data_IF_853642647518
#
_entry.id   IF_853642647518
#
_cell.length_a   1.000
_cell.length_b   1.000
_cell.length_c   1.000
_cell.angle_alpha   90.00
_cell.angle_beta   90.00
_cell.angle_gamma   90.00
#
_symmetry.space_group_name_H-M   'P 1'
#
loop_
_entity.id
_entity.type
_entity.pdbx_description
1 polymer ?
#
# COMPACT_ATOMS: atom_id res chain seq x y z
N UNK A 1 14.69 -0.92 -23.04
CA UNK A 1 12.81 -0.91 -23.33
C UNK A 1 12.07 -1.58 -22.85
N UNK A 2 12.86 -3.21 -21.94
CA UNK A 2 12.11 -3.96 -21.38
C UNK A 2 11.81 -3.34 -19.94
N UNK A 3 12.18 -2.94 -18.98
CA UNK A 3 11.91 -2.33 -17.84
C UNK A 3 10.90 -0.79 -18.04
N UNK A 4 10.67 -0.36 -18.92
CA UNK A 4 9.98 0.81 -18.97
C UNK A 4 7.78 -0.14 -19.49
N UNK A 5 8.33 -0.82 -20.70
CA UNK A 5 7.09 -1.49 -20.80
C UNK A 5 6.79 -2.47 -19.43
N UNK A 6 7.28 -2.94 -18.59
CA UNK A 6 7.19 -4.39 -17.73
C UNK A 6 6.95 -2.98 -16.30
N UNK A 7 7.37 -1.78 -16.58
CA UNK A 7 6.66 -1.13 -15.52
C UNK A 7 5.27 0.05 -15.76
N UNK A 8 4.78 -0.21 -17.20
CA UNK A 8 3.43 0.06 -17.89
C UNK A 8 2.81 -0.94 -17.57
N UNK A 9 3.35 -2.13 -18.11
CA UNK A 9 2.12 -3.24 -17.58
C UNK A 9 2.18 -3.92 -16.38
N UNK A 10 2.82 -3.55 -15.25
CA UNK A 10 2.71 -3.51 -14.13
C UNK A 10 1.71 -2.27 -13.42
N UNK A 11 1.75 -1.24 -13.94
CA UNK A 11 0.98 -0.34 -13.43
C UNK A 11 -0.57 -0.94 -13.72
N UNK A 12 -0.86 -0.99 -15.06
CA UNK A 12 -2.34 -1.20 -15.74
C UNK A 12 -2.87 -2.31 -14.74
N UNK A 13 -1.92 -3.83 -14.89
CA UNK A 13 -1.91 -4.70 -13.89
C UNK A 13 -2.95 -4.71 -12.36
N UNK A 14 -1.98 -3.76 -11.99
CA UNK A 14 -2.56 -3.03 -10.13
C UNK A 14 -4.29 -2.13 -10.71
N UNK A 15 -4.01 -1.89 -11.67
CA UNK A 15 -5.64 -0.93 -11.73
C UNK A 15 -6.72 -2.13 -12.55
N UNK A 16 -6.28 -3.13 -13.31
CA UNK A 16 -7.01 -4.55 -13.82
C UNK A 16 -7.61 -5.60 -12.42
N UNK A 17 -7.09 -5.17 -11.64
CA UNK A 17 -7.25 -5.84 -10.18
C UNK A 17 -8.08 -5.37 -9.38
N UNK A 18 -7.68 -4.23 -9.35
CA UNK A 18 -8.65 -2.85 -7.99
C UNK A 18 -9.52 -3.06 -9.31
N UNK A 19 -10.40 -3.40 -10.58
CA UNK A 19 -11.57 -3.23 -11.27
C UNK A 19 -12.18 -4.53 -11.16
N UNK A 20 -11.86 -5.62 -10.71
CA UNK A 20 -12.19 -7.11 -10.78
C UNK A 20 -13.55 -6.99 -9.23
N UNK A 21 -14.12 -8.00 -9.85
CA UNK A 21 -16.29 -8.02 -8.94
C UNK A 21 -15.55 -9.03 -7.74
N UNK A 22 -15.00 -8.73 -6.23
CA UNK A 22 -15.18 -9.82 -5.24
C UNK A 22 -16.01 -8.84 -4.42
N UNK A 23 -16.75 -10.10 -3.39
CA UNK A 23 -17.51 -8.97 -2.30
C UNK A 23 -16.72 -8.02 -1.79
N UNK A 24 -15.05 -8.08 -1.23
CA UNK A 24 -14.04 -7.41 -1.00
C UNK A 24 -14.21 -5.70 -1.80
N UNK A 25 -14.34 -5.97 -3.23
CA UNK A 25 -14.57 -4.91 -3.89
C UNK A 25 -15.87 -4.30 -4.03
N UNK A 26 -16.96 -4.48 -3.73
CA UNK A 26 -18.34 -4.25 -3.55
C UNK A 26 -18.57 -3.16 -2.21
N UNK A 27 -17.61 -3.67 -1.25
CA UNK A 27 -17.47 -2.60 -0.25
C UNK A 27 -17.48 -1.16 -0.22
N UNK A 28 -18.02 -0.83 0.67
CA UNK A 28 -17.73 1.09 0.30
C UNK A 28 -15.88 1.38 1.20
N UNK A 29 -15.54 2.14 0.07
CA UNK A 29 -14.00 2.25 -0.28
C UNK A 29 -13.41 3.18 1.47
N UNK A 30 -14.13 4.13 1.76
CA UNK A 30 -14.39 4.66 2.74
C UNK A 30 -13.84 3.70 4.33
N UNK A 31 -15.08 3.14 3.98
CA UNK A 31 -14.49 1.95 5.37
C UNK A 31 -13.79 0.91 5.12
N UNK A 32 -13.50 0.44 3.70
CA UNK A 32 -12.03 -0.74 4.06
C UNK A 32 -10.91 0.31 4.33
N UNK A 33 -11.00 1.58 3.68
CA UNK A 33 -9.75 3.01 4.51
C UNK A 33 -9.67 3.22 5.75
N UNK A 34 -10.59 3.28 5.84
CA UNK A 34 -10.65 3.10 8.13
C UNK A 34 -10.37 2.35 8.45
N UNK A 35 -10.56 0.66 7.99
CA UNK A 35 -10.26 -0.54 8.49
C UNK A 35 -8.83 -0.90 8.42
N UNK A 36 -8.17 -0.42 7.62
CA UNK A 36 -6.98 -0.77 7.06
C UNK A 36 -5.55 0.46 7.86
N UNK A 37 -6.48 1.59 8.09
CA UNK A 37 -5.72 2.26 9.25
C UNK A 37 -5.96 1.70 10.41
N UNK A 38 -6.82 1.62 10.82
CA UNK A 38 -6.98 0.93 12.22
C UNK A 38 -6.40 0.00 12.62
N UNK A 39 -6.18 -1.06 11.10
CA UNK A 39 -5.33 -2.05 11.78
C UNK A 39 -4.15 -1.80 11.77
N UNK A 40 -3.46 -1.09 10.47
CA UNK A 40 -1.99 -0.48 11.17
C UNK A 40 -1.77 0.05 12.36
N UNK A 41 -2.37 1.00 12.83
CA UNK A 41 -2.33 1.56 14.06
C UNK A 41 -2.60 0.55 14.94
N UNK A 42 -3.08 -0.61 15.21
CA UNK A 42 -3.20 -1.07 16.07
C UNK A 42 -1.56 -2.27 15.78
N UNK A 43 -2.00 -2.70 15.38
CA UNK A 43 -0.18 -3.62 14.95
C UNK A 43 0.51 -3.11 15.14
N UNK A 44 1.00 -1.61 14.91
CA UNK A 44 2.22 -0.79 15.35
C UNK A 44 2.45 -0.76 16.97
N UNK A 45 0.96 -0.09 17.39
CA UNK A 45 0.68 -0.11 19.15
C UNK A 45 1.00 -1.37 19.79
N UNK A 46 1.19 -2.53 19.23
CA UNK A 46 1.70 -3.60 19.80
C UNK A 46 3.02 -3.25 20.25
N UNK A 47 3.36 -3.79 22.06
CA UNK A 47 4.61 -4.03 22.61
C UNK A 47 5.47 -4.72 21.79
N UNK A 48 7.48 -3.84 21.97
CA UNK A 48 7.75 -4.80 21.03
C UNK A 48 8.57 -6.15 21.50
N UNK A 49 7.89 -6.62 22.35
CA UNK A 49 7.98 -7.74 22.54
C UNK A 49 6.92 -9.21 22.83
N UNK A 50 5.71 -8.26 22.31
CA UNK A 50 4.46 -9.30 22.30
C UNK A 50 4.36 -10.00 21.09
N UNK A 51 4.86 -10.83 20.69
CA UNK A 51 4.65 -12.02 19.47
C UNK A 51 3.79 -12.74 19.50
N UNK A 52 3.10 -13.08 20.48
CA UNK A 52 1.86 -13.80 20.57
C UNK A 52 0.72 -12.98 20.04
N UNK A 53 -0.07 -11.54 20.79
CA UNK A 53 -0.77 -10.87 20.29
C UNK A 53 -0.31 -10.59 18.99
N UNK A 54 0.76 -10.19 18.26
CA UNK A 54 0.91 -9.99 16.69
C UNK A 54 0.39 -11.34 16.06
N UNK A 55 0.60 -12.58 16.74
CA UNK A 55 0.21 -13.38 16.01
C UNK A 55 -1.10 -14.03 15.23
N UNK A 56 -2.14 -13.01 16.05
CA UNK A 56 -3.36 -13.11 16.39
C UNK A 56 -3.88 -12.20 14.94
N UNK A 57 -2.63 -11.20 14.83
CA UNK A 57 -3.17 -10.40 13.91
C UNK A 57 -3.20 -10.70 12.38
N UNK A 58 -2.10 -11.84 12.49
CA UNK A 58 -2.15 -12.42 11.09
C UNK A 58 -3.62 -12.95 10.50
N UNK A 59 -4.74 -13.30 11.37
CA UNK A 59 -6.06 -13.95 10.81
C UNK A 59 -6.88 -12.51 9.72
N UNK A 60 -6.44 -11.30 10.31
CA UNK A 60 -7.20 -10.51 9.26
C UNK A 60 -6.75 -10.42 7.49
N UNK A 61 -5.44 -10.38 7.52
CA UNK A 61 -5.09 -10.40 5.84
C UNK A 61 -5.40 -11.69 5.38
N UNK A 62 -5.12 -12.97 5.85
CA UNK A 62 -5.22 -14.35 5.76
C UNK A 62 -6.78 -14.16 4.95
N UNK A 63 -7.81 -13.67 6.01
CA UNK A 63 -9.07 -13.90 5.97
C UNK A 63 -9.54 -13.19 4.52
N UNK A 64 -8.81 -11.55 4.73
CA UNK A 64 -8.98 -10.81 3.53
C UNK A 64 -8.68 -11.35 1.74
N UNK A 65 -7.66 -11.76 1.88
CA UNK A 65 -6.99 -12.07 0.67
C UNK A 65 -7.62 -13.51 0.11
N UNK A 66 -8.43 -14.09 1.05
CA UNK A 66 -9.54 -15.57 0.69
C UNK A 66 -10.89 -14.79 0.49
N UNK A 67 -10.97 -13.58 0.91
CA UNK A 67 -12.15 -12.67 0.83
C UNK A 67 -11.95 -11.91 -0.82
N UNK A 68 -10.85 -11.52 -0.83
CA UNK A 68 -10.93 -10.64 -2.28
C UNK A 68 -10.64 -11.61 -3.06
N UNK A 69 -10.20 -12.77 -3.15
CA UNK A 69 -9.70 -14.16 -4.21
C UNK A 69 -8.24 -13.58 -4.49
N UNK A 70 -7.56 -13.02 -3.92
CA UNK A 70 -6.45 -12.49 -4.70
C UNK A 70 -5.35 -13.30 -3.78
N UNK A 71 -4.15 -13.96 -4.88
CA UNK A 71 -3.70 -15.21 -4.61
C UNK A 71 -2.54 -13.95 -3.96
N UNK A 72 -2.16 -14.85 -2.31
CA UNK A 72 -1.09 -13.62 -1.59
C UNK A 72 0.22 -14.19 -2.04
N UNK A 73 0.68 -15.15 -3.36
CA UNK A 73 1.75 -15.26 -3.97
C UNK A 73 2.04 -13.97 -4.35
N UNK A 74 0.92 -13.06 -5.28
CA UNK A 74 0.96 -12.20 -5.79
C UNK A 74 1.89 -10.57 -4.82
N UNK A 75 0.72 -10.46 -3.75
CA UNK A 75 1.13 -9.85 -2.73
C UNK A 75 3.06 -9.97 -2.49
N UNK A 76 3.67 -10.94 -2.07
CA UNK A 76 4.52 -11.15 -1.93
C UNK A 76 5.47 -11.20 -3.00
N UNK A 77 5.54 -11.00 -4.22
CA UNK A 77 5.85 -10.78 -5.84
C UNK A 77 6.31 -9.58 -5.33
N UNK A 78 4.91 -8.76 -5.38
CA UNK A 78 4.70 -6.96 -5.59
C UNK A 78 6.08 -6.46 -4.64
N UNK A 79 5.38 -7.14 -3.61
CA UNK A 79 6.42 -6.77 -1.89
C UNK A 79 8.00 -6.82 -1.92
N UNK A 80 8.18 -7.97 -3.31
CA UNK A 80 9.87 -8.21 -3.10
C UNK A 80 10.62 -7.81 -2.72
N UNK A 81 10.62 -5.93 -3.22
CA UNK A 81 11.78 -5.01 -2.96
C UNK A 81 11.13 -4.85 -1.95
N UNK A 82 10.11 -4.13 -1.05
CA UNK A 82 10.05 -3.57 0.23
C UNK A 82 10.46 -4.78 1.54
N UNK A 83 10.22 -6.01 1.13
CA UNK A 83 10.72 -7.05 2.54
C UNK A 83 11.57 -6.68 2.97
N UNK A 84 13.36 -6.87 1.84
CA UNK A 84 14.74 -6.47 2.40
C UNK A 84 14.89 -5.58 3.01
N UNK A 85 14.40 -4.19 2.63
CA UNK A 85 14.43 -3.21 3.84
C UNK A 85 13.65 -3.12 5.16
N UNK A 86 12.49 -3.77 5.44
CA UNK A 86 11.88 -4.54 6.58
C UNK A 86 12.87 -5.20 7.24
N UNK A 87 13.49 -6.15 6.88
CA UNK A 87 14.29 -7.15 7.13
C UNK A 87 15.81 -6.73 7.30
N UNK A 88 16.35 -5.39 6.57
CA UNK A 88 17.17 -4.66 7.03
C UNK A 88 17.50 -3.44 8.23
N UNK A 89 15.87 -2.74 8.53
CA UNK A 89 15.84 -2.20 9.32
C UNK A 89 15.22 -3.28 10.53
N UNK A 90 14.79 -4.29 10.73
CA UNK A 90 15.11 -4.79 11.98
C UNK A 90 16.35 -5.47 12.47
N UNK A 91 17.00 -6.15 11.57
CA UNK A 91 18.62 -6.71 12.03
C UNK A 91 19.18 -5.52 12.52
N UNK A 92 19.17 -3.92 12.69
CA UNK A 92 19.53 -3.34 13.33
C UNK A 92 19.32 -3.36 15.35
N UNK A 93 18.11 -4.00 15.49
CA UNK A 93 17.66 -4.28 17.01
C UNK A 93 18.72 -5.26 17.56
N UNK A 94 19.03 -6.56 17.32
CA UNK A 94 19.91 -7.05 17.94
C UNK A 94 21.05 -6.59 18.51
N UNK A 95 21.35 -5.48 17.97
CA UNK A 95 23.11 -4.77 18.10
C UNK A 95 22.78 -3.39 19.49
N UNK A 96 21.06 -3.59 19.15
CA UNK A 96 20.94 -2.11 20.16
C UNK A 96 19.97 -2.46 21.57
N UNK A 97 19.45 -3.76 21.51
CA UNK A 97 18.76 -4.19 22.84
C UNK A 97 19.50 -5.70 23.27
N UNK A 98 20.17 -5.74 24.12
CA UNK A 98 21.68 -6.75 24.52
C UNK A 98 20.27 -7.35 25.91
N UNK A 99 19.45 -6.80 26.61
CA UNK A 99 18.22 -7.18 27.49
C UNK A 99 18.11 -8.41 27.34
N UNK A 100 18.59 -9.36 28.31
CA UNK A 100 18.24 -11.22 28.15
C UNK A 100 16.80 -11.16 29.10
N UNK A 101 15.92 -11.59 27.90
CA UNK A 101 13.99 -11.62 28.34
C UNK A 101 13.62 -12.81 28.68
N UNK A 102 14.05 -13.90 27.89
CA UNK A 102 13.37 -15.55 28.07
C UNK A 102 15.02 -16.47 28.48
N UNK A 103 14.74 -17.08 29.28
CA UNK A 103 15.72 -18.08 29.53
C UNK A 103 15.45 -19.70 29.26
N UNK A 104 15.29 -19.75 28.32
CA UNK A 104 14.67 -21.54 28.14
C UNK A 104 15.74 -22.56 27.59
N UNK A 105 16.27 -22.63 29.16
CA UNK A 105 17.05 -24.02 29.46
C UNK A 105 18.65 -23.24 28.98
N UNK A 106 19.13 -23.63 28.21
CA UNK A 106 20.67 -22.95 28.45
C UNK A 106 21.36 -22.17 26.65
N UNK A 107 19.56 -21.79 26.33
CA UNK A 107 19.42 -20.85 25.26
C UNK A 107 19.16 -19.61 25.98
N UNK A 108 19.94 -18.39 26.10
CA UNK A 108 19.34 -17.08 26.39
C UNK A 108 18.85 -16.18 24.92
N UNK A 109 17.56 -16.40 24.86
CA UNK A 109 16.79 -15.48 23.95
C UNK A 109 17.06 -14.07 24.50
N UNK A 110 17.92 -13.38 23.53
CA UNK A 110 17.85 -11.37 23.65
C UNK A 110 17.03 -10.87 23.36
N UNK A 111 16.80 -9.74 24.19
CA UNK A 111 15.30 -8.78 23.53
C UNK A 111 15.80 -8.66 22.36
N UNK A 112 16.59 -8.23 21.82
CA UNK A 112 17.35 -7.65 20.38
C UNK A 112 16.54 -8.77 19.29
N UNK A 113 16.41 -9.75 19.29
CA UNK A 113 15.98 -11.03 18.82
C UNK A 113 14.71 -10.49 18.76
N UNK A 114 14.13 -10.83 19.78
CA UNK A 114 12.67 -10.92 19.96
C UNK A 114 11.91 -9.52 19.16
N UNK A 115 12.71 -8.44 19.71
CA UNK A 115 11.96 -7.11 19.19
C UNK A 115 12.42 -7.57 17.42
N UNK A 116 13.53 -7.71 16.94
CA UNK A 116 13.68 -7.93 15.42
C UNK A 116 12.81 -8.80 14.87
N UNK A 117 11.94 -9.96 15.35
CA UNK A 117 11.47 -10.68 15.13
C UNK A 117 10.07 -9.71 14.96
N UNK A 118 9.40 -9.25 15.67
CA UNK A 118 7.97 -8.42 16.10
C UNK A 118 8.03 -6.85 15.04
N UNK A 119 9.37 -6.71 15.04
CA UNK A 119 9.36 -5.45 13.84
C UNK A 119 9.27 -5.70 12.48
N UNK A 120 9.96 -7.22 12.20
CA UNK A 120 9.67 -7.47 10.94
C UNK A 120 8.32 -8.10 10.50
N UNK A 121 7.42 -8.89 11.57
CA UNK A 121 6.14 -9.45 11.27
C UNK A 121 4.92 -8.22 11.28
N UNK A 122 5.35 -6.93 12.52
CA UNK A 122 4.80 -4.88 12.10
C UNK A 122 5.04 -5.26 10.73
N UNK A 123 6.14 -4.60 9.81
CA UNK A 123 6.45 -4.46 8.15
C UNK A 123 5.60 -5.31 7.34
N UNK A 124 5.58 -6.89 7.69
CA UNK A 124 4.98 -7.57 6.87
C UNK A 124 3.37 -7.27 7.02
N UNK A 125 2.73 -7.11 7.95
CA UNK A 125 1.43 -7.29 8.21
C UNK A 125 0.43 -6.03 7.75
N UNK A 126 1.96 -4.90 8.15
CA UNK A 126 1.32 -3.56 7.62
C UNK A 126 1.49 -3.25 6.07
N UNK A 127 2.08 -3.89 5.51
CA UNK A 127 2.65 -3.97 3.78
C UNK A 127 1.38 -4.92 3.21
N UNK A 128 0.90 -6.11 3.53
CA UNK A 128 0.14 -7.01 3.25
C UNK A 128 -1.19 -6.12 3.71
N UNK A 129 -1.83 -5.45 4.73
CA UNK A 129 -2.81 -4.61 4.22
C UNK A 129 -2.95 -3.84 3.76
N UNK A 130 -1.75 -2.53 3.68
CA UNK A 130 -1.70 -1.61 2.62
C UNK A 130 -2.02 -2.38 1.00
N UNK A 131 -1.29 -3.35 0.78
CA UNK A 131 -1.33 -3.85 -0.45
C UNK A 131 -2.93 -4.34 -0.96
N UNK A 132 -3.60 -4.87 0.23
CA UNK A 132 -4.65 -5.29 -0.05
C UNK A 132 -5.77 -4.44 -0.15
N UNK A 133 -5.52 -3.03 0.04
CA UNK A 133 -6.19 -1.83 -0.11
C UNK A 133 -6.50 -1.28 -1.14
N UNK A 134 -5.22 -0.99 -2.14
CA UNK A 134 -4.69 -0.92 -3.43
C UNK A 134 -5.26 -1.67 -4.31
N UNK A 135 -5.25 -3.11 -3.61
CA UNK A 135 -5.73 -3.93 -4.78
C UNK A 135 -7.22 -4.19 -4.63
N UNK A 136 -7.96 -3.73 -3.72
CA UNK A 136 -9.55 -4.05 -3.91
C UNK A 136 -10.39 -2.67 -4.01
N UNK A 137 -9.26 -1.53 -4.08
CA UNK A 137 -10.15 -0.56 -4.31
C UNK A 137 -9.47 0.65 -5.21
N UNK A 138 -10.17 0.87 -6.55
CA UNK A 138 -9.67 1.81 -7.49
C UNK A 138 -9.50 2.84 -7.16
N UNK A 139 -8.05 3.51 -7.62
CA UNK A 139 -7.88 5.04 -7.19
C UNK A 139 -8.80 5.85 -7.22
N UNK A 140 -9.96 6.20 -8.17
CA UNK A 140 -10.98 6.98 -8.12
C UNK A 140 -11.61 7.07 -6.97
N UNK A 141 -12.11 5.53 -6.43
CA UNK A 141 -13.02 5.53 -5.29
C UNK A 141 -12.24 5.52 -3.80
N UNK A 142 -10.74 5.56 -3.96
CA UNK A 142 -10.31 6.03 -2.86
C UNK A 142 -10.09 7.71 -2.38
N UNK A 143 -10.11 8.34 -4.55
CA UNK A 143 -10.40 9.60 -3.97
C UNK A 143 -10.93 10.30 -3.59
N UNK A 144 -12.58 9.68 -3.51
CA UNK A 144 -14.05 9.98 -3.16
C UNK A 144 -13.86 9.48 -1.68
N UNK A 145 -13.36 8.34 -0.96
CA UNK A 145 -13.47 8.10 0.42
C UNK A 145 -12.12 9.20 1.61
N UNK A 146 -11.10 9.74 0.53
CA UNK A 146 -10.60 10.76 1.25
C UNK A 146 -11.22 11.97 1.16
N UNK A 147 -11.95 12.45 0.57
CA UNK A 147 -12.88 13.84 0.57
C UNK A 147 -14.07 13.35 1.96
N UNK A 148 -14.40 12.33 2.00
CA UNK A 148 -15.47 12.31 3.18
C UNK A 148 -14.73 11.95 4.25
N UNK A 149 -13.22 11.79 4.71
CA UNK A 149 -12.24 12.07 5.61
C UNK A 149 -11.57 13.69 5.88
N UNK A 150 -12.68 14.62 5.32
CA UNK A 150 -12.59 15.91 5.09
C UNK A 150 -11.05 16.38 4.50
N UNK A 151 -10.43 15.62 3.78
CA UNK A 151 -9.23 15.97 3.31
C UNK A 151 -9.72 16.68 2.33
N UNK A 152 -9.09 17.81 2.33
CA UNK A 152 -9.38 19.05 1.13
C UNK A 152 -9.28 18.81 0.23
N UNK A 153 -10.41 18.98 -0.50
CA UNK A 153 -10.52 18.70 -1.89
C UNK A 153 -9.89 19.11 -3.17
N UNK A 154 -9.12 20.05 -3.03
CA UNK A 154 -7.46 20.38 -3.98
C UNK A 154 -6.63 18.88 -3.60
N UNK A 155 -6.48 18.58 -2.44
CA UNK A 155 -5.43 17.35 -2.48
C UNK A 155 -6.50 16.25 -3.29
N UNK A 156 -7.51 15.82 -2.99
CA UNK A 156 -8.13 14.52 -3.77
C UNK A 156 -7.80 14.88 -5.38
N UNK A 157 -8.04 16.05 -5.85
CA UNK A 157 -7.99 16.45 -7.24
C UNK A 157 -6.82 15.69 -7.89
N UNK A 158 -5.79 16.78 -6.97
CA UNK A 158 -4.30 16.49 -7.26
C UNK A 158 -4.00 15.15 -7.40
N UNK A 159 -4.30 14.52 -6.15
CA UNK A 159 -3.82 12.83 -6.54
C UNK A 159 -4.78 11.94 -7.38
N UNK A 160 -5.41 12.20 -7.59
CA UNK A 160 -6.43 11.53 -9.06
C UNK A 160 -6.09 11.85 -9.92
N UNK A 161 -5.69 13.45 -10.39
CA UNK A 161 -4.80 13.62 -11.90
C UNK A 161 -3.61 13.56 -11.69
N UNK A 162 -3.06 12.97 -10.93
CA UNK A 162 -1.75 12.62 -10.75
C UNK A 162 -1.52 10.85 -11.27
N UNK A 163 -2.81 10.34 -10.77
CA UNK A 163 -2.60 8.88 -11.10
C UNK A 163 -2.83 8.39 -12.41
N UNK A 164 -3.98 9.35 -12.49
CA UNK A 164 -4.39 9.39 -14.22
C UNK A 164 -3.54 9.42 -15.26
N UNK A 165 -2.52 10.48 -15.07
CA UNK A 165 -1.43 10.87 -15.83
C UNK A 165 -0.08 10.24 -15.94
N UNK A 166 -0.15 9.46 -14.53
CA UNK A 166 1.09 8.71 -14.71
C UNK A 166 1.07 7.65 -15.75
N UNK A 167 0.34 7.28 -16.54
CA UNK A 167 0.21 6.17 -17.32
C UNK A 167 0.18 7.10 -18.64
N UNK A 168 0.07 8.25 -18.28
CA UNK A 168 0.29 9.06 -20.08
C UNK A 168 1.51 9.31 -20.18
N UNK A 169 1.97 9.60 -19.04
CA UNK A 169 3.60 10.03 -19.17
C UNK A 169 4.35 9.12 -19.14
N UNK A 170 4.35 7.53 -18.96
CA UNK A 170 5.02 6.45 -19.26
C UNK A 170 5.02 6.56 -20.59
N UNK A 171 3.96 6.72 -21.56
CA UNK A 171 3.62 6.14 -22.78
C UNK A 171 4.75 7.73 -23.38
N UNK A 172 4.67 8.71 -23.04
CA UNK A 172 5.57 9.89 -23.29
C UNK A 172 7.21 9.14 -23.70
N UNK A 173 7.51 8.97 -21.88
CA UNK A 173 8.98 8.81 -22.01
C UNK A 173 9.50 7.07 -22.76
N UNK A 174 8.28 6.68 -23.04
CA UNK A 174 8.45 5.30 -24.29
C UNK A 174 8.79 5.74 -25.24
N UNK A 175 8.26 6.67 -25.78
CA UNK A 175 8.33 7.50 -27.34
C UNK A 175 9.59 8.27 -27.60
N UNK A 176 9.87 9.12 -25.78
CA UNK A 176 11.20 9.26 -26.08
C UNK A 176 12.20 8.83 -26.08
N UNK A 177 12.72 7.29 -25.81
CA UNK A 177 13.37 6.48 -25.68
C UNK A 177 13.63 5.97 -26.63
N UNK A 178 12.35 5.69 -27.35
CA UNK A 178 12.76 5.17 -28.40
C UNK A 178 13.44 5.99 -29.97
N UNK A 179 12.76 7.12 -29.89
CA UNK A 179 13.20 8.44 -30.49
C UNK A 179 14.95 8.43 -30.08
N UNK A 180 15.41 8.29 -29.14
CA UNK A 180 16.78 8.25 -28.39
C UNK A 180 17.46 7.37 -29.03
N UNK A 181 16.88 5.96 -28.85
CA UNK A 181 17.92 4.56 -29.42
C UNK A 181 17.84 4.95 -30.66
N UNK A 182 16.96 5.26 -31.41
CA UNK A 182 17.35 5.18 -33.22
C UNK A 182 18.20 6.10 -33.63
N UNK A 183 18.73 7.46 -32.43
CA UNK A 183 19.64 8.47 -33.15
C UNK A 183 20.67 7.79 -32.41
N UNK A 184 20.58 6.85 -31.34
CA UNK A 184 22.10 6.31 -31.06
C UNK A 184 21.82 4.59 -30.86
N UNK A 185 21.90 3.74 -31.99
CA UNK A 185 21.53 2.82 -32.26
C UNK A 185 23.08 1.69 -31.31
N UNK A 186 23.73 2.48 -31.01
CA UNK A 186 25.23 1.69 -30.71
C UNK A 186 25.05 1.73 -28.87
N UNK A 187 24.30 2.10 -28.68
CA UNK A 187 24.35 2.34 -27.14
C UNK A 187 23.31 1.82 -26.45
N UNK A 188 23.71 1.26 -25.26
CA UNK A 188 22.81 0.89 -24.27
C UNK A 188 21.75 1.56 -23.31
N UNK A 189 20.87 1.82 -23.59
CA UNK A 189 20.42 2.92 -22.35
C UNK A 189 20.15 4.34 -23.26
N UNK A 190 20.37 5.28 -21.86
CA UNK A 190 20.53 6.74 -22.50
C UNK A 190 22.22 7.07 -21.04
N UNK A 191 22.86 7.52 -21.78
CA UNK A 191 23.76 8.40 -21.05
C UNK A 191 23.73 9.14 -20.61
N UNK A 192 24.65 9.32 -19.61
CA UNK A 192 24.39 10.08 -18.12
C UNK A 192 24.62 11.96 -18.88
N UNK A 193 25.36 11.73 -19.51
CA UNK A 193 25.17 13.40 -20.40
C UNK A 193 24.14 13.40 -21.35
N UNK A 194 23.32 12.67 -21.08
CA UNK A 194 22.15 13.22 -21.84
C UNK A 194 20.65 12.94 -20.96
N UNK A 195 21.06 12.86 -19.95
CA UNK A 195 19.90 12.59 -18.91
C UNK A 195 19.31 14.27 -18.51
N UNK A 196 20.13 15.00 -18.48
CA UNK A 196 19.68 15.95 -18.48
C UNK A 196 19.05 16.94 -19.32
N UNK A 197 18.96 16.59 -20.86
CA UNK A 197 18.23 17.08 -21.72
C UNK A 197 16.96 16.33 -22.18
N UNK A 198 17.40 15.14 -21.70
CA UNK A 198 15.62 14.21 -21.94
C UNK A 198 14.79 14.39 -20.43
N UNK A 199 15.62 14.55 -19.34
CA UNK A 199 14.53 15.47 -17.83
C UNK A 199 13.89 16.60 -18.23
N UNK A 200 14.71 17.79 -19.03
CA UNK A 200 13.92 19.61 -18.75
C UNK A 200 12.73 19.15 -20.38
N UNK A 201 13.34 17.85 -21.23
CA UNK A 201 12.67 17.50 -22.44
C UNK A 201 11.41 17.54 -21.81
N UNK A 202 11.13 15.63 -21.05
CA UNK A 202 9.82 15.40 -20.23
C UNK A 202 9.16 16.32 -19.55
N UNK A 203 10.13 17.52 -18.91
CA UNK A 203 9.68 18.51 -17.84
C UNK A 203 8.82 19.64 -18.69
N UNK A 204 9.13 19.89 -20.10
CA UNK A 204 8.60 21.18 -20.49
C UNK A 204 7.06 20.62 -21.13
N UNK A 205 7.24 18.84 -21.46
CA UNK A 205 5.92 18.61 -22.20
C UNK A 205 5.08 18.26 -21.09
N UNK A 206 5.47 17.97 -20.14
CA UNK A 206 4.53 17.87 -19.01
C UNK A 206 3.56 19.21 -18.42
N UNK A 207 4.47 20.20 -18.62
CA UNK A 207 3.54 21.57 -18.25
C UNK A 207 2.77 21.80 -19.35
N UNK A 208 3.47 21.79 -20.65
CA UNK A 208 2.20 21.91 -21.53
C UNK A 208 1.11 20.65 -21.53
N UNK A 209 1.21 19.65 -20.96
CA UNK A 209 0.18 19.09 -20.81
C UNK A 209 -0.47 19.23 -19.93
N UNK A 210 -0.17 20.04 -18.78
CA UNK A 210 -1.07 20.37 -17.16
C UNK A 210 -1.53 21.72 -18.15
N UNK A 211 -1.19 22.77 -18.74
CA UNK A 211 -1.64 23.58 -19.36
C UNK A 211 -2.60 23.17 -20.19
N UNK A 212 -2.41 22.90 -21.15
CA UNK A 212 -3.95 21.80 -21.90
C UNK A 212 -5.23 21.39 -21.44
N UNK A 213 -4.56 20.56 -20.20
CA UNK A 213 -5.57 19.94 -19.65
C UNK A 213 -6.60 21.02 -18.87
N UNK A 214 -5.76 21.62 -18.01
CA UNK A 214 -6.56 23.35 -17.10
C UNK A 214 -7.34 23.74 -18.02
N UNK A 215 -6.84 24.07 -19.41
CA UNK A 215 -7.79 25.08 -20.39
C UNK A 215 -9.08 24.29 -20.36
N UNK A 216 -9.02 22.98 -21.04
CA UNK A 216 -10.05 21.96 -21.05
C UNK A 216 -10.71 21.97 -20.03
N UNK A 217 -10.38 21.75 -18.95
CA UNK A 217 -11.34 21.50 -17.23
C UNK A 217 -11.86 22.78 -17.37
N UNK A 218 -11.51 24.15 -17.51
CA UNK A 218 -12.24 25.43 -17.83
C UNK A 218 -13.23 25.80 -18.42
N UNK A 219 -12.86 25.21 -19.94
CA UNK A 219 -14.20 25.31 -20.85
C UNK A 219 -15.11 24.26 -20.57
N UNK A 220 -15.08 23.27 -19.88
CA UNK A 220 -16.07 21.91 -19.51
C UNK A 220 -16.38 22.45 -17.91
N UNK A 221 -16.07 23.52 -17.75
CA UNK A 221 -16.73 24.27 -15.88
C UNK A 221 -16.59 23.86 -14.95
N UNK A 222 -15.10 23.48 -14.34
CA UNK A 222 -14.23 22.69 -13.92
C UNK A 222 -14.31 23.79 -12.39
N UNK A 223 -14.44 24.12 -11.52
CA UNK A 223 -14.46 24.96 -10.47
C UNK A 223 -13.68 24.50 -8.85
N UNK A 224 -12.64 23.91 -9.58
CA UNK A 224 -11.85 23.43 -8.63
C UNK A 224 -12.70 21.98 -7.49
N UNK A 225 -13.19 21.48 -8.08
CA UNK A 225 -13.54 20.23 -7.76
C UNK A 225 -14.11 19.48 -8.85
N UNK A 226 -13.88 17.69 -8.21
CA UNK A 226 -14.51 16.56 -9.36
C UNK A 226 -15.83 16.28 -8.82
N UNK A 227 -16.74 16.07 -9.47
CA UNK A 227 -17.91 15.52 -9.16
C UNK A 227 -17.65 14.16 -9.29
N UNK A 228 -17.24 13.51 -8.27
CA UNK A 228 -17.49 11.69 -8.42
C UNK A 228 -18.74 11.12 -8.47
N UNK A 229 -19.57 10.40 -9.42
CA UNK A 229 -19.89 9.97 -9.86
C UNK A 229 -20.79 8.09 -9.29
N UNK A 230 -19.58 7.78 -8.83
CA UNK A 230 -19.67 6.25 -8.86
C UNK A 230 -18.89 5.53 -7.49
N UNK A 231 -19.23 6.66 -5.94
CA UNK A 231 -18.96 5.78 -5.19
C UNK A 231 -20.09 5.40 -5.05
N UNK A 232 -20.28 4.04 -4.44
CA UNK A 232 -21.07 2.48 -4.04
C UNK A 232 -21.68 3.32 -2.77
N UNK A 233 -23.16 3.08 -2.78
CA UNK A 233 -24.33 3.36 -1.77
C UNK A 233 -23.27 2.36 -0.77
N UNK A 234 -23.65 3.05 0.81
CA UNK A 234 -23.07 2.90 1.68
C UNK A 234 -23.83 1.75 2.50
N UNK A 235 -23.68 0.16 1.84
CA UNK A 235 -24.67 -0.37 2.40
C UNK A 235 -24.60 -1.05 3.87
N UNK A 236 -25.47 -1.62 4.20
CA UNK A 236 -25.31 -2.42 5.99
C UNK A 236 -24.10 -3.09 5.96
N UNK A 237 -23.84 -4.18 4.78
CA UNK A 237 -22.86 -4.78 4.83
C UNK A 237 -21.27 -4.34 5.11
N UNK A 238 -21.26 -3.01 4.66
CA UNK A 238 -20.08 -2.33 4.77
C UNK A 238 -20.11 -1.66 6.23
N UNK A 239 -20.97 -1.24 6.89
CA UNK A 239 -20.77 -0.87 8.36
C UNK A 239 -20.62 -1.66 9.27
N UNK A 240 -21.43 -2.99 8.88
CA UNK A 240 -21.03 -4.66 9.38
C UNK A 240 -19.70 -5.08 9.53
N UNK A 241 -18.83 -4.86 8.48
CA UNK A 241 -18.06 -5.03 8.08
C UNK A 241 -16.78 -4.13 8.77
N UNK A 242 -17.54 -3.20 8.89
CA UNK A 242 -16.24 -2.26 9.72
C UNK A 242 -16.10 -2.35 10.99
N UNK A 243 -17.53 -2.59 11.77
CA UNK A 243 -17.77 -2.72 13.02
C UNK A 243 -17.03 -4.36 13.74
N UNK A 244 -17.17 -5.22 12.57
CA UNK A 244 -16.55 -6.65 12.98
C UNK A 244 -14.99 -6.47 13.57
N UNK A 245 -14.37 -6.18 11.94
CA UNK A 245 -13.14 -5.58 12.12
C UNK A 245 -12.62 -5.02 12.91
N UNK A 246 -13.05 -3.78 13.14
CA UNK A 246 -12.98 -2.68 14.77
C UNK A 246 -12.91 -3.65 15.75
N UNK A 247 -13.79 -4.34 15.77
CA UNK A 247 -14.29 -4.85 17.16
C UNK A 247 -13.34 -5.96 17.34
N UNK A 248 -13.23 -6.87 16.20
CA UNK A 248 -11.85 -8.13 16.44
C UNK A 248 -10.34 -7.45 16.67
N UNK A 249 -10.03 -6.35 15.93
CA UNK A 249 -8.85 -5.61 16.45
C UNK A 249 -8.40 -4.97 17.81
N UNK A 250 -9.73 -4.67 18.47
CA UNK A 250 -10.00 -3.89 19.46
C UNK A 250 -9.67 -5.15 21.06
N UNK A 251 -11.04 -6.09 20.62
CA UNK A 251 -10.51 -7.41 21.20
C UNK A 251 -9.18 -7.92 21.11
N UNK A 252 -9.03 -8.29 20.16
CA UNK A 252 -7.18 -8.56 19.58
C UNK A 252 -6.45 -7.83 20.84
N UNK A 253 -6.24 -6.56 21.02
CA UNK A 253 -5.72 -6.21 21.90
C UNK A 253 -5.98 -5.74 22.78
N UNK A 254 -6.87 -5.77 23.71
CA UNK A 254 -7.64 -6.38 25.06
C UNK A 254 -7.46 -7.51 25.89
N UNK A 255 -7.88 -8.09 24.96
CA UNK A 255 -7.23 -9.47 25.71
C UNK A 255 -6.07 -10.10 25.08
N UNK A 256 -5.35 -10.04 26.58
CA UNK A 256 -4.17 -10.53 26.81
C UNK A 256 -4.10 -12.03 27.01
N UNK A 257 -4.80 -12.74 25.49
CA UNK A 257 -4.76 -13.91 25.41
C UNK A 257 -3.53 -14.87 25.40
N UNK A 258 -2.39 -14.39 25.53
CA UNK A 258 -1.18 -14.60 26.17
C UNK A 258 -1.15 -15.28 27.95
N UNK A 259 -1.65 -14.49 28.68
CA UNK A 259 -2.08 -14.31 29.86
C UNK A 259 -3.02 -15.55 30.19
N UNK A 260 -4.06 -16.35 28.81
CA UNK A 260 -4.66 -17.04 29.33
C UNK A 260 -4.27 -18.51 29.05
N UNK A 261 -4.14 -18.27 27.57
CA UNK A 261 -2.89 -19.72 26.79
C UNK A 261 -1.80 -19.74 28.18
N UNK A 262 -0.96 -19.03 28.42
CA UNK A 262 0.05 -19.73 29.82
C UNK A 262 -0.05 -19.85 30.97
N UNK A 263 -1.85 -19.23 31.25
CA UNK A 263 -2.06 -20.31 32.53
C UNK A 263 -3.00 -21.74 32.32
N UNK A 264 -2.94 -21.94 30.99
CA UNK A 264 -3.42 -23.17 30.69
C UNK A 264 -2.40 -24.80 30.37
N UNK A 265 -1.25 -24.05 30.20
CA UNK A 265 -0.01 -24.70 29.95
C UNK A 265 0.92 -24.60 30.80
N UNK A 266 0.78 -23.59 31.92
CA UNK A 266 1.59 -23.81 33.14
C UNK A 266 0.70 -24.37 34.31
N UNK A 267 -0.28 -25.38 34.05
CA UNK A 267 -1.16 -25.99 35.32
C UNK A 267 -1.03 -27.48 34.80
#
# INVERSE_FOLDING_TARGET
>A
MDNLSKAQSEFLEMDEIAAEKSFLHQLHPLCKLLVTLTYIFVVVSFHKYDITGLTIMILYPILMFQAAQIPVHLCFYKLRMVLPFVCAVGLVNPFLDHVPVIQIGHIIVTGGFLSMLTLMMKGCFALMASFLLVATTPVDSLCAAMRMIHIPDMLASLFLLTHRYIGVMLEEVSVMIQAYSLRAPNQKGIHISAWGSFLGQLLLRSMDRAQELYYSMLLRGFRGEFLYSDVPACHMDSVLYTLISIGFFVCARFIRITQWIGNIFVR
#
